data_IF_171175912394
#
_entry.id   IF_171175912394
#
_cell.length_a   1.000
_cell.length_b   1.000
_cell.length_c   1.000
_cell.angle_alpha   90.00
_cell.angle_beta   90.00
_cell.angle_gamma   90.00
#
_symmetry.space_group_name_H-M   'P 1'
#
loop_
_entity.id
_entity.type
_entity.pdbx_description
1 polymer ?
#
# COMPACT_ATOMS: atom_id res chain seq x y z
N UNK A 1 -20.58 -2.78 -6.97
CA UNK A 1 -20.75 -1.54 -8.21
C UNK A 1 -19.20 -0.90 -7.27
N UNK A 2 -19.25 -0.17 -6.46
CA UNK A 2 -18.40 1.13 -5.94
C UNK A 2 -17.10 0.02 -6.28
N UNK A 3 -16.54 -0.79 -5.77
CA UNK A 3 -15.30 -1.38 -5.84
C UNK A 3 -14.57 -1.47 -7.04
N UNK A 4 -15.46 -2.04 -8.05
CA UNK A 4 -15.42 -1.93 -9.57
C UNK A 4 -15.31 -0.58 -10.34
N UNK A 5 -15.43 0.62 -10.16
CA UNK A 5 -16.14 2.00 -10.16
C UNK A 5 -14.35 2.76 -9.61
N UNK A 6 -14.26 2.65 -8.55
CA UNK A 6 -12.22 2.79 -8.23
C UNK A 6 -11.82 1.89 -8.51
N UNK A 7 -11.42 0.87 -8.75
CA UNK A 7 -10.69 0.31 -9.64
C UNK A 7 -10.41 0.76 -11.37
N UNK A 8 -11.42 0.74 -11.64
CA UNK A 8 -11.23 1.71 -13.12
C UNK A 8 -10.93 2.74 -13.13
N UNK A 9 -11.04 3.63 -11.94
CA UNK A 9 -10.72 4.73 -12.08
C UNK A 9 -9.17 5.22 -11.90
N UNK A 10 -8.72 4.58 -10.78
CA UNK A 10 -7.35 4.58 -10.38
C UNK A 10 -6.35 3.76 -11.62
N UNK A 11 -7.16 2.61 -12.39
CA UNK A 11 -5.93 2.22 -13.93
C UNK A 11 -6.19 3.63 -14.70
N UNK A 12 -7.42 3.69 -14.58
CA UNK A 12 -7.35 5.23 -15.77
C UNK A 12 -6.42 6.23 -15.66
N UNK A 13 -6.20 6.87 -14.04
CA UNK A 13 -5.59 7.86 -13.83
C UNK A 13 -4.09 6.93 -14.16
N UNK A 14 -3.73 5.88 -13.32
CA UNK A 14 -2.40 5.60 -13.30
C UNK A 14 -1.85 5.22 -14.93
N UNK A 15 -2.55 5.25 -15.97
CA UNK A 15 -2.14 4.76 -17.52
C UNK A 15 -1.60 6.55 -18.15
N UNK A 16 -2.02 7.33 -17.34
CA UNK A 16 -1.56 8.96 -17.70
C UNK A 16 0.01 8.84 -17.19
N UNK A 17 0.54 9.18 -18.14
CA UNK A 17 1.93 9.47 -17.65
C UNK A 17 2.52 10.48 -17.27
N UNK A 18 1.56 11.34 -17.09
CA UNK A 18 1.84 12.82 -16.30
C UNK A 18 1.42 12.22 -14.58
N UNK A 19 0.38 11.31 -15.07
CA UNK A 19 0.43 10.57 -12.70
C UNK A 19 1.74 9.55 -12.63
N UNK A 20 1.81 8.92 -13.22
CA UNK A 20 2.16 7.80 -13.19
C UNK A 20 3.64 7.66 -13.01
N UNK A 21 4.55 9.02 -14.17
CA UNK A 21 5.49 9.24 -13.80
C UNK A 21 6.04 10.70 -13.59
N UNK A 22 5.54 11.97 -14.09
CA UNK A 22 6.01 13.24 -13.63
C UNK A 22 5.73 13.39 -12.38
N UNK A 23 4.42 13.06 -11.69
CA UNK A 23 4.03 13.44 -10.10
C UNK A 23 4.65 12.35 -9.25
N UNK A 24 5.21 11.05 -9.61
CA UNK A 24 5.44 10.08 -8.67
C UNK A 24 7.27 10.42 -9.26
N UNK A 25 7.75 10.90 -9.89
CA UNK A 25 9.08 11.15 -9.75
C UNK A 25 9.41 12.28 -8.93
N UNK A 26 8.13 13.67 -8.98
CA UNK A 26 8.26 14.37 -8.15
C UNK A 26 7.71 14.31 -6.79
N UNK A 27 7.33 13.12 -6.40
CA UNK A 27 6.77 12.73 -4.98
C UNK A 27 7.48 13.04 -4.00
N UNK A 28 8.50 13.37 -3.76
CA UNK A 28 9.74 13.92 -2.82
C UNK A 28 8.73 15.53 -2.61
N UNK A 29 8.03 16.18 -3.65
CA UNK A 29 7.68 17.55 -3.52
C UNK A 29 6.14 17.98 -2.85
N UNK A 30 5.69 16.61 -2.50
CA UNK A 30 4.54 16.39 -1.52
C UNK A 30 4.33 15.10 -0.32
N UNK A 31 3.59 14.92 0.38
CA UNK A 31 3.06 13.75 1.46
C UNK A 31 2.59 12.54 0.58
N UNK A 32 3.59 11.82 -0.57
CA UNK A 32 3.21 10.50 -1.16
C UNK A 32 3.95 9.42 -0.50
N UNK A 33 2.93 8.70 -0.41
CA UNK A 33 3.35 7.32 0.66
C UNK A 33 4.56 6.22 -0.46
N UNK A 34 5.66 5.92 0.04
CA UNK A 34 6.09 4.93 -0.78
C UNK A 34 5.87 3.74 -1.72
N UNK A 35 4.97 3.78 -0.80
CA UNK A 35 4.05 2.02 -0.91
C UNK A 35 2.86 2.56 -2.77
N UNK A 36 2.83 3.98 -2.91
CA UNK A 36 1.71 4.06 -3.65
C UNK A 36 2.12 3.63 -4.87
N UNK A 37 3.48 3.29 -5.87
CA UNK A 37 3.28 2.51 -7.09
C UNK A 37 3.49 1.19 -6.71
N UNK A 38 3.66 0.30 -5.77
CA UNK A 38 2.75 -0.86 -4.99
C UNK A 38 1.68 -1.41 -5.47
N UNK A 39 0.75 -0.64 -4.52
CA UNK A 39 -0.59 -0.18 -4.66
C UNK A 39 -1.37 0.13 -5.93
N UNK A 40 -0.57 0.92 -6.75
CA UNK A 40 -1.47 1.19 -7.95
C UNK A 40 -0.98 -0.24 -8.74
N UNK A 41 0.14 -0.25 -9.08
CA UNK A 41 0.45 -1.63 -9.85
C UNK A 41 -0.31 -2.64 -9.78
N UNK A 42 -0.67 -2.53 -8.05
CA UNK A 42 -1.28 -4.20 -8.00
C UNK A 42 -3.09 -3.59 -7.62
N UNK A 43 -3.25 -2.94 -8.12
CA UNK A 43 -5.26 -2.38 -8.10
C UNK A 43 -5.97 -3.14 -8.32
N UNK A 44 -5.94 -3.80 -9.74
CA UNK A 44 -6.72 -4.71 -9.61
C UNK A 44 -7.22 -5.86 -8.39
N UNK A 45 -5.82 -6.61 -7.96
CA UNK A 45 -5.76 -7.40 -6.92
C UNK A 45 -6.49 -6.90 -5.61
N UNK A 46 -6.28 -5.61 -5.45
CA UNK A 46 -6.48 -4.85 -3.60
C UNK A 46 -8.02 -4.38 -4.28
N UNK A 47 -8.68 -3.98 -5.60
CA UNK A 47 -10.06 -3.65 -5.91
C UNK A 47 -10.63 -4.88 -6.06
N UNK A 48 -10.59 -6.25 -5.88
CA UNK A 48 -11.12 -7.38 -6.08
C UNK A 48 -12.37 -7.75 -4.86
N UNK A 49 -13.55 -7.99 -5.41
CA UNK A 49 -14.93 -7.95 -4.13
C UNK A 49 -13.87 -9.66 -4.02
N UNK A 50 -13.21 -9.42 -2.36
CA UNK A 50 -12.71 -10.40 -1.46
C UNK A 50 -11.37 -10.82 -1.50
N UNK A 51 -10.75 -9.63 -1.73
CA UNK A 51 -9.31 -9.25 -1.67
C UNK A 51 -8.78 -9.70 -0.17
N UNK A 52 -7.84 -10.63 -0.09
CA UNK A 52 -7.15 -10.64 1.36
C UNK A 52 -5.55 -10.23 1.18
N UNK A 53 -5.38 -9.51 2.05
CA UNK A 53 -4.26 -8.77 1.75
C UNK A 53 -2.54 -9.76 2.19
N UNK A 54 -1.79 -9.27 1.46
CA UNK A 54 -0.48 -10.35 1.26
C UNK A 54 0.11 -10.25 2.63
N UNK A 55 0.85 -10.45 2.96
CA UNK A 55 2.05 -10.25 3.62
C UNK A 55 3.02 -9.08 3.47
N UNK A 56 3.33 -8.97 2.07
CA UNK A 56 3.62 -7.68 1.64
C UNK A 56 2.90 -6.53 1.50
N UNK A 57 1.58 -6.74 1.51
CA UNK A 57 0.80 -5.71 1.58
C UNK A 57 0.55 -4.92 2.63
N UNK A 58 0.60 -6.16 3.87
CA UNK A 58 0.57 -5.23 5.31
C UNK A 58 2.17 -4.67 5.08
N UNK A 59 3.08 -5.06 4.98
CA UNK A 59 4.90 -4.61 5.13
C UNK A 59 4.47 -2.98 4.45
N UNK A 60 3.92 -2.74 3.36
CA UNK A 60 4.11 -1.42 2.69
C UNK A 60 3.20 -0.74 2.98
N UNK A 61 2.09 -1.38 4.18
CA UNK A 61 1.26 -0.32 4.72
C UNK A 61 1.58 0.25 5.86
N UNK A 62 1.28 2.09 5.47
CA UNK A 62 1.77 2.78 6.36
C UNK A 62 0.27 3.19 7.59
N UNK A 63 0.57 2.40 8.80
CA UNK A 63 -0.75 2.60 9.80
C UNK A 63 0.21 3.50 10.53
N UNK A 64 -0.40 4.87 10.94
CA UNK A 64 -0.21 5.52 12.27
C UNK A 64 -0.13 4.99 12.95
N UNK A 65 1.01 4.64 13.94
CA UNK A 65 0.81 4.18 15.33
C UNK A 65 0.15 5.00 16.33
N UNK A 66 -0.75 4.65 16.99
CA UNK A 66 -1.47 5.16 18.23
C UNK A 66 -1.41 4.65 19.10
N UNK A 67 -0.42 4.57 19.98
CA UNK A 67 0.24 4.50 21.64
C UNK A 67 1.23 2.96 21.19
N UNK A 68 1.43 2.40 22.54
CA UNK A 68 2.51 1.17 22.37
C UNK A 68 1.83 -0.10 22.45
N UNK A 69 2.10 -1.37 21.63
CA UNK A 69 1.57 -2.49 21.16
C UNK A 69 3.02 -3.21 21.69
N UNK A 70 3.12 -4.02 23.05
CA UNK A 70 4.41 -4.93 23.31
C UNK A 70 4.14 -6.13 22.24
N UNK A 71 4.81 -6.82 21.40
CA UNK A 71 5.27 -7.56 20.76
C UNK A 71 6.54 -8.50 21.59
N UNK A 72 5.77 -9.97 21.71
CA UNK A 72 6.70 -11.12 22.27
C UNK A 72 6.83 -11.84 21.28
N UNK A 73 8.79 -12.35 21.45
CA UNK A 73 8.72 -13.44 20.18
C UNK A 73 9.68 -14.11 20.79
N UNK A 74 10.01 -15.18 20.67
CA UNK A 74 11.16 -16.06 20.40
C UNK A 74 12.14 -16.47 19.64
N UNK A 75 13.23 -16.02 19.44
CA UNK A 75 14.42 -16.61 18.68
C UNK A 75 15.35 -17.32 18.59
N UNK A 76 15.78 -18.66 18.24
CA UNK A 76 16.98 -19.58 18.57
C UNK A 76 17.08 -19.38 20.70
N UNK A 77 15.62 -19.69 20.96
CA UNK A 77 15.12 -19.94 22.57
C UNK A 77 15.69 -18.55 23.45
N UNK A 78 15.58 -17.47 22.81
CA UNK A 78 15.91 -16.32 23.72
C UNK A 78 14.27 -15.94 23.15
N UNK A 79 14.38 -15.28 24.70
CA UNK A 79 13.18 -14.52 24.97
C UNK A 79 13.36 -13.17 24.54
N UNK A 80 12.64 -12.15 23.79
CA UNK A 80 12.69 -10.92 22.63
C UNK A 80 11.28 -10.29 23.22
N UNK A 81 11.36 -9.05 24.32
CA UNK A 81 10.38 -8.41 24.82
C UNK A 81 10.36 -6.94 24.26
#
# INVERSE_FOLDING_TARGET
MWQKFISQTNENLWVDEGVCKDAYERGNEFQMPESTVYIMDSIDRVSFPGYQPTEQDILVSQIKTTGIVEVKFKMKNVDFR
#
